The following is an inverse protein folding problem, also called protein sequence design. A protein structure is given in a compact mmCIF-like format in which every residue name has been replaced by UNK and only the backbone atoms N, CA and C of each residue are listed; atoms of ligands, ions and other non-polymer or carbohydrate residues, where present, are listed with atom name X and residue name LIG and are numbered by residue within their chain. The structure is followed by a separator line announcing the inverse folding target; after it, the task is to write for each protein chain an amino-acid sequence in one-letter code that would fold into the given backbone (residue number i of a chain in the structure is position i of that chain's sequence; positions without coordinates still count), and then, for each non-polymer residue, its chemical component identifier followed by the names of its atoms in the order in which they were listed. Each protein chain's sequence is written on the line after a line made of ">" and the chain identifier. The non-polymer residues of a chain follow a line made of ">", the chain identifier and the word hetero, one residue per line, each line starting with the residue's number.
data_IF_253359131571
#
_entry.id   IF_253359131571
#
_cell.length_a   1.000
_cell.length_b   1.000
_cell.length_c   1.000
_cell.angle_alpha   90.00
_cell.angle_beta   90.00
_cell.angle_gamma   90.00
#
_symmetry.space_group_name_H-M   'P 1'
#
loop_
_entity.id
_entity.type
_entity.pdbx_description
1 polymer ?
#
# COMPACT_ATOMS: atom_id res chain seq x y z
N UNK A 1 25.93 6.18 -44.42
CA UNK A 1 26.93 7.38 -44.04
C UNK A 1 26.65 7.61 -42.67
N UNK A 2 27.59 7.13 -41.65
CA UNK A 2 27.39 7.13 -40.52
C UNK A 2 28.13 8.72 -39.52
N UNK A 3 27.03 9.24 -39.34
CA UNK A 3 27.95 10.52 -38.40
C UNK A 3 28.42 9.90 -36.85
N UNK A 4 29.46 10.01 -36.77
CA UNK A 4 29.75 10.09 -34.68
C UNK A 4 29.87 11.28 -34.62
N UNK A 5 29.03 11.61 -33.74
CA UNK A 5 29.68 12.98 -32.75
C UNK A 5 30.69 12.64 -31.52
N UNK A 6 31.55 13.11 -31.36
CA UNK A 6 32.25 12.89 -30.61
C UNK A 6 31.92 14.43 -29.41
N UNK A 7 32.18 14.33 -28.02
CA UNK A 7 32.12 15.12 -27.09
C UNK A 7 33.05 15.29 -26.19
N UNK A 8 33.73 16.69 -26.36
CA UNK A 8 35.03 16.66 -26.04
C UNK A 8 35.12 17.36 -24.67
N UNK A 9 35.97 16.93 -23.61
CA UNK A 9 36.30 17.31 -21.92
C UNK A 9 35.85 18.73 -22.08
N UNK A 10 35.66 19.16 -20.85
CA UNK A 10 36.03 20.46 -20.43
C UNK A 10 36.12 20.23 -19.64
N UNK A 11 37.49 21.08 -19.15
CA UNK A 11 38.10 21.69 -17.35
C UNK A 11 37.17 22.33 -17.22
N UNK A 12 36.89 22.55 -15.72
CA UNK A 12 37.05 23.70 -14.89
C UNK A 12 38.34 23.90 -13.82
N UNK A 13 38.93 25.02 -13.95
CA UNK A 13 39.75 25.18 -13.52
C UNK A 13 39.11 26.10 -12.06
N UNK A 14 39.89 26.00 -10.95
CA UNK A 14 39.82 25.94 -9.22
C UNK A 14 40.30 27.82 -9.55
N UNK A 15 39.47 28.70 -8.46
CA UNK A 15 40.22 30.47 -8.18
C UNK A 15 40.23 29.82 -6.89
N UNK A 16 41.65 30.49 -5.93
CA UNK A 16 41.69 30.89 -4.76
C UNK A 16 41.33 32.34 -4.23
N UNK A 17 40.83 32.53 -2.84
CA UNK A 17 41.10 33.60 -2.31
C UNK A 17 40.09 34.48 -1.96
N UNK A 18 39.63 34.44 -0.91
CA UNK A 18 39.24 35.72 0.08
C UNK A 18 39.38 35.60 1.54
N UNK A 19 40.46 35.97 1.89
CA UNK A 19 40.49 36.28 3.94
C UNK A 19 39.72 37.92 4.25
N UNK A 20 38.80 37.36 4.94
CA UNK A 20 38.14 38.65 6.13
C UNK A 20 38.99 38.81 7.22
N UNK A 21 39.23 39.79 7.69
CA UNK A 21 39.67 40.32 8.89
C UNK A 21 38.54 40.75 10.29
N UNK A 22 38.16 40.45 10.77
CA UNK A 22 37.31 40.68 11.86
C UNK A 22 38.10 41.85 12.68
N UNK A 23 37.76 43.05 12.56
CA UNK A 23 38.04 44.46 13.64
C UNK A 23 36.64 43.96 14.98
N UNK A 24 37.20 44.06 16.19
CA UNK A 24 36.50 44.22 17.02
C UNK A 24 36.71 45.84 17.63
N UNK A 25 35.31 46.48 18.02
CA UNK A 25 35.35 47.73 18.70
C UNK A 25 34.33 47.23 20.01
N UNK A 26 35.03 47.57 21.05
CA UNK A 26 34.40 47.61 22.64
C UNK A 26 33.85 48.65 22.73
N UNK A 27 32.99 48.58 23.62
CA UNK A 27 32.49 49.61 24.64
C UNK A 27 31.27 50.41 24.37
N UNK A 28 29.53 50.35 24.69
CA UNK A 28 28.75 50.84 25.07
C UNK A 28 27.72 50.44 25.86
N UNK A 29 27.64 50.37 27.24
CA UNK A 29 26.50 50.08 28.13
C UNK A 29 25.54 50.96 27.80
N UNK A 30 24.21 50.58 27.67
CA UNK A 30 22.99 51.00 28.90
C UNK A 30 21.96 49.82 28.77
N UNK A 31 21.64 49.80 29.52
CA UNK A 31 20.25 49.35 30.64
C UNK A 31 19.05 49.69 30.04
N UNK A 32 18.21 48.97 29.87
CA UNK A 32 16.76 49.36 29.21
C UNK A 32 15.33 48.29 28.26
N UNK A 33 14.53 47.70 29.19
CA UNK A 33 13.81 47.63 29.10
C UNK A 33 13.19 47.20 27.26
N UNK A 34 13.01 46.13 26.67
CA UNK A 34 11.40 45.92 26.33
C UNK A 34 11.43 44.48 26.00
N UNK A 35 10.75 43.42 26.22
CA UNK A 35 10.68 42.19 25.66
C UNK A 35 9.86 41.73 24.32
N UNK A 36 10.45 42.29 22.89
CA UNK A 36 10.36 41.60 21.85
C UNK A 36 10.90 40.68 21.41
N UNK A 37 11.01 39.29 22.01
CA UNK A 37 11.27 38.22 21.36
C UNK A 37 11.33 37.91 20.02
N UNK A 38 11.48 38.42 19.16
CA UNK A 38 11.97 38.64 17.64
C UNK A 38 11.78 37.14 17.21
N UNK A 39 11.10 36.61 16.79
CA UNK A 39 11.38 34.66 16.95
C UNK A 39 11.62 34.72 15.47
N UNK A 40 13.16 34.76 15.19
CA UNK A 40 13.65 34.32 13.60
C UNK A 40 13.41 33.44 12.96
N UNK A 41 12.12 33.12 12.79
CA UNK A 41 11.76 31.64 11.81
C UNK A 41 12.64 31.63 10.81
N UNK A 42 13.37 30.38 10.17
CA UNK A 42 13.50 29.99 9.15
C UNK A 42 12.70 30.58 8.24
N UNK A 43 12.78 31.58 7.01
CA UNK A 43 12.44 31.29 5.76
C UNK A 43 12.74 30.42 4.68
N UNK A 44 12.15 28.93 5.39
CA UNK A 44 11.88 28.16 4.56
C UNK A 44 12.33 28.20 3.03
N UNK A 45 12.82 28.02 2.24
CA UNK A 45 12.56 28.36 0.65
C UNK A 45 10.99 27.62 0.64
N UNK A 46 10.34 27.51 -0.09
CA UNK A 46 8.93 27.11 -0.78
C UNK A 46 9.36 26.18 -1.89
N UNK A 47 9.95 25.13 -1.24
CA UNK A 47 10.29 23.89 -1.94
C UNK A 47 9.40 23.45 -2.27
N UNK A 48 9.34 22.81 -3.78
CA UNK A 48 7.66 22.59 -4.65
C UNK A 48 7.36 21.55 -3.40
N UNK A 49 6.27 21.66 -2.31
CA UNK A 49 5.04 21.02 -1.92
C UNK A 49 5.41 19.49 -2.38
N UNK A 50 6.47 18.80 -1.63
CA UNK A 50 6.00 17.19 -1.58
C UNK A 50 5.18 16.50 -0.34
N UNK A 51 4.27 17.16 -0.52
CA UNK A 51 3.23 16.78 0.83
C UNK A 51 2.99 15.51 0.53
N UNK A 52 3.79 14.53 1.36
CA UNK A 52 4.27 13.00 1.32
C UNK A 52 2.52 12.46 0.53
N UNK A 53 2.90 12.32 -0.93
CA UNK A 53 2.25 11.38 -1.53
C UNK A 53 2.21 9.99 -1.10
N UNK A 54 1.71 9.08 -0.13
CA UNK A 54 2.10 8.02 -0.12
C UNK A 54 0.54 6.96 -0.92
N UNK A 55 1.09 6.05 -1.81
CA UNK A 55 0.78 5.04 -2.12
C UNK A 55 -0.38 4.18 -1.67
N UNK A 56 -1.31 4.00 -2.30
CA UNK A 56 -2.25 3.06 -1.92
C UNK A 56 -2.49 2.02 -2.61
N UNK A 57 -2.87 0.81 -1.99
CA UNK A 57 -2.67 -0.25 -2.73
C UNK A 57 -4.39 -0.38 -4.05
N UNK A 58 -3.70 -1.39 -5.25
CA UNK A 58 -4.39 -0.93 -6.44
C UNK A 58 -5.22 -2.04 -7.12
N UNK A 59 -4.18 -3.50 -6.24
CA UNK A 59 -3.97 -4.52 -7.03
C UNK A 59 -3.89 -5.16 -6.00
N UNK A 60 -4.20 -6.85 -5.97
CA UNK A 60 -4.12 -7.83 -5.52
C UNK A 60 -4.51 -9.25 -5.95
N UNK A 61 -3.29 -9.98 -5.75
CA UNK A 61 -3.57 -11.53 -6.23
C UNK A 61 -3.22 -12.35 -4.92
N UNK A 62 -4.05 -13.57 -5.97
CA UNK A 62 -3.26 -14.84 -4.97
C UNK A 62 -2.56 -16.15 -5.74
N UNK A 63 -1.35 -15.79 -5.30
CA UNK A 63 -0.57 -17.28 -5.77
C UNK A 63 -0.35 -18.56 -5.32
N UNK A 64 -0.58 -19.61 -6.13
CA UNK A 64 -0.08 -20.86 -5.41
C UNK A 64 1.05 -21.61 -6.29
N UNK A 65 1.31 -22.61 -5.13
CA UNK A 65 2.16 -23.52 -6.24
C UNK A 65 2.83 -24.76 -5.28
N UNK A 66 4.25 -25.65 -5.61
CA UNK A 66 4.39 -26.92 -4.79
C UNK A 66 5.40 -26.24 -4.55
N UNK A 67 6.13 -25.18 -4.42
CA UNK A 67 7.82 -24.97 -3.87
C UNK A 67 6.96 -23.39 -3.31
N UNK A 68 7.85 -22.86 -2.12
CA UNK A 68 7.73 -21.84 -1.59
C UNK A 68 8.08 -20.49 -2.82
N UNK A 69 8.88 -20.75 -3.48
CA UNK A 69 9.45 -19.62 -3.73
C UNK A 69 8.89 -19.27 -5.33
N UNK A 70 7.62 -18.68 -5.22
CA UNK A 70 6.68 -18.45 -6.56
C UNK A 70 6.81 -16.82 -6.48
N UNK A 71 7.15 -16.55 -7.60
CA UNK A 71 7.45 -15.35 -8.18
C UNK A 71 5.60 -14.62 -8.45
N UNK A 72 5.56 -13.42 -7.88
CA UNK A 72 4.27 -12.57 -7.59
C UNK A 72 4.66 -12.07 -8.96
N UNK A 73 3.65 -11.60 -9.94
CA UNK A 73 3.45 -11.01 -11.19
C UNK A 73 4.61 -9.87 -11.34
N UNK A 74 5.10 -9.36 -12.11
CA UNK A 74 5.38 -7.98 -12.49
C UNK A 74 4.83 -7.09 -11.58
N UNK A 75 5.40 -5.71 -11.39
CA UNK A 75 4.99 -4.80 -10.24
C UNK A 75 4.05 -5.54 -8.92
N UNK A 76 4.24 -6.49 -8.47
CA UNK A 76 3.51 -6.73 -7.38
C UNK A 76 4.74 -7.16 -6.41
N UNK A 77 4.41 -7.06 -4.77
CA UNK A 77 5.21 -7.36 -3.77
C UNK A 77 4.56 -8.25 -2.94
N UNK A 78 5.49 -9.55 -2.50
CA UNK A 78 4.89 -10.70 -1.97
C UNK A 78 4.75 -10.38 -0.70
N UNK A 79 3.70 -11.17 0.15
CA UNK A 79 3.23 -11.31 1.69
C UNK A 79 4.11 -11.98 1.80
N UNK A 80 5.50 -12.75 2.50
CA UNK A 80 5.97 -13.35 2.93
C UNK A 80 5.57 -14.37 3.51
N UNK A 81 4.30 -15.07 3.70
CA UNK A 81 3.67 -15.67 4.84
C UNK A 81 2.54 -16.85 4.05
N UNK A 82 2.88 -18.07 4.17
CA UNK A 82 2.13 -18.71 3.50
C UNK A 82 0.81 -19.23 4.53
N UNK A 83 -0.10 -18.80 3.39
CA UNK A 83 -1.79 -18.70 3.83
C UNK A 83 -2.15 -20.25 4.40
N UNK A 84 -1.18 -21.82 4.13
CA UNK A 84 -1.39 -23.09 4.35
C UNK A 84 -0.14 -23.32 5.65
N UNK A 85 0.32 -22.41 5.95
CA UNK A 85 1.15 -22.73 7.23
C UNK A 85 0.76 -23.91 8.05
N UNK A 86 1.81 -25.43 8.26
CA UNK A 86 1.49 -25.91 8.90
C UNK A 86 0.38 -26.81 8.68
N UNK A 87 -0.45 -26.64 7.45
CA UNK A 87 -2.10 -27.35 7.42
C UNK A 87 -1.76 -28.18 6.33
N UNK A 88 -0.58 -27.80 5.29
CA UNK A 88 -0.43 -29.25 4.56
C UNK A 88 -0.71 -28.30 3.21
N UNK A 89 -0.73 -28.80 1.77
CA UNK A 89 -0.95 -28.80 0.41
C UNK A 89 0.37 -27.60 0.03
N UNK A 90 -0.57 -27.21 -0.90
CA UNK A 90 0.48 -26.07 -1.86
C UNK A 90 0.48 -24.96 -0.77
N UNK A 91 1.70 -24.13 -1.50
CA UNK A 91 2.30 -22.88 -0.73
C UNK A 91 0.94 -22.06 -1.86
N UNK A 92 0.86 -21.12 -0.77
CA UNK A 92 -0.17 -19.76 -1.00
C UNK A 92 0.31 -18.62 -0.40
N UNK A 93 0.41 -17.86 -1.57
CA UNK A 93 0.81 -16.05 -1.07
C UNK A 93 -0.02 -15.20 -1.51
N UNK A 94 -0.31 -13.95 -0.67
CA UNK A 94 -0.78 -12.75 -1.36
C UNK A 94 0.32 -11.72 -1.97
N UNK A 95 0.09 -11.41 -3.38
CA UNK A 95 0.48 -10.56 -3.81
C UNK A 95 -0.20 -9.10 -3.60
N UNK A 96 0.50 -8.02 -3.89
CA UNK A 96 -0.04 -6.66 -3.80
C UNK A 96 0.61 -6.13 -4.69
N UNK A 97 0.06 -4.64 -5.38
CA UNK A 97 0.78 -3.59 -6.11
C UNK A 97 0.12 -2.42 -5.93
N UNK A 98 1.29 -1.62 -5.30
CA UNK A 98 0.48 -0.06 -5.48
C UNK A 98 0.52 0.74 -6.27
N UNK A 99 -0.39 1.93 -6.45
CA UNK A 99 -0.58 2.66 -7.57
C UNK A 99 0.63 3.74 -7.29
N UNK A 100 1.06 3.71 -9.03
CA UNK A 100 1.92 5.24 -9.39
C UNK A 100 1.63 6.37 -9.51
N UNK A 101 0.71 6.43 -8.94
CA UNK A 101 -0.01 7.84 -9.35
C UNK A 101 -0.71 7.96 -8.45
N UNK A 102 -0.80 9.40 -7.78
CA UNK A 102 -2.03 9.60 -6.62
C UNK A 102 -3.11 10.00 -6.77
N UNK A 103 -3.06 10.66 -8.39
CA UNK A 103 -4.28 11.32 -9.14
C UNK A 103 -5.61 10.15 -9.99
N UNK A 104 -4.66 9.14 -10.23
CA UNK A 104 -5.35 8.01 -10.50
C UNK A 104 -6.55 7.29 -9.94
N UNK A 105 -7.20 7.37 -9.19
CA UNK A 105 -8.05 6.83 -7.92
C UNK A 105 -8.95 5.99 -8.74
N UNK A 106 -8.91 5.83 -9.93
CA UNK A 106 -9.37 4.60 -10.35
C UNK A 106 -8.86 3.04 -10.05
N UNK A 107 -10.06 2.02 -9.46
CA UNK A 107 -9.59 1.36 -8.94
C UNK A 107 -8.48 1.20 -7.72
N UNK A 108 -8.68 2.29 -6.77
CA UNK A 108 -8.43 2.41 -5.28
C UNK A 108 -9.62 1.56 -4.50
N UNK A 109 -8.66 0.52 -3.99
CA UNK A 109 -9.56 -0.42 -2.62
C UNK A 109 -9.66 0.67 -1.77
N UNK A 110 -10.95 0.25 -1.56
CA UNK A 110 -11.57 1.26 -0.08
C UNK A 110 -11.77 -0.34 0.52
N UNK A 111 -10.94 -1.49 0.82
CA UNK A 111 -11.38 -2.19 1.91
C UNK A 111 -11.25 -3.44 1.36
N UNK A 112 -11.01 -4.37 2.29
CA UNK A 112 -10.89 -6.16 2.55
C UNK A 112 -12.05 -6.55 3.32
N UNK A 113 -12.71 -8.06 2.39
CA UNK A 113 -13.52 -8.50 3.16
C UNK A 113 -13.02 -10.38 2.98
N UNK A 114 -13.71 -10.91 3.89
CA UNK A 114 -12.94 -12.94 3.75
C UNK A 114 -14.39 -12.94 3.44
N UNK A 115 -14.73 -13.88 3.05
CA UNK A 115 -16.06 -14.71 2.52
C UNK A 115 -15.72 -16.44 2.79
N UNK A 116 -16.28 -17.04 4.09
CA UNK A 116 -16.63 -18.58 3.78
C UNK A 116 -17.43 -19.28 3.08
N UNK A 117 -17.25 -20.48 2.19
CA UNK A 117 -18.22 -20.84 2.13
C UNK A 117 -17.94 -22.53 1.90
N UNK A 118 -19.11 -23.15 2.26
CA UNK A 118 -18.80 -24.47 2.75
C UNK A 118 -18.67 -25.35 0.90
N UNK A 119 -19.08 -24.89 -0.19
CA UNK A 119 -19.04 -25.49 -1.47
C UNK A 119 -17.98 -24.60 -2.53
N UNK A 120 -17.65 -24.89 -3.20
CA UNK A 120 -16.45 -24.34 -4.27
C UNK A 120 -17.07 -23.11 -4.76
N UNK A 121 -16.66 -22.14 -4.83
CA UNK A 121 -17.28 -20.75 -5.91
C UNK A 121 -16.26 -20.35 -6.98
N UNK A 122 -16.71 -20.83 -7.86
CA UNK A 122 -16.01 -20.67 -9.37
C UNK A 122 -15.87 -19.19 -9.85
N UNK A 123 -16.64 -18.36 -9.36
CA UNK A 123 -16.71 -16.72 -9.71
C UNK A 123 -14.98 -16.20 -8.95
N UNK A 124 -14.92 -16.75 -7.77
CA UNK A 124 -13.67 -16.36 -7.12
C UNK A 124 -12.48 -16.38 -8.03
N UNK A 125 -12.75 -17.38 -9.24
CA UNK A 125 -11.28 -17.00 -9.59
C UNK A 125 -11.02 -16.57 -10.58
N UNK A 126 -11.63 -15.65 -11.47
CA UNK A 126 -11.86 -14.88 -12.12
C UNK A 126 -11.88 -13.20 -11.54
N UNK A 127 -11.64 -12.47 -10.93
CA UNK A 127 -12.10 -11.34 -10.30
C UNK A 127 -13.77 -11.22 -10.27
N UNK A 128 -14.56 -12.54 -10.14
CA UNK A 128 -16.06 -12.05 -10.56
C UNK A 128 -16.45 -11.14 -9.39
N UNK A 129 -17.97 -10.57 -9.70
CA UNK A 129 -18.77 -10.00 -8.92
C UNK A 129 -19.24 -10.60 -7.35
N UNK A 130 -18.80 -10.21 -6.22
CA UNK A 130 -19.49 -10.41 -4.99
C UNK A 130 -20.68 -9.96 -4.89
N UNK A 131 -20.37 -8.49 -4.68
CA UNK A 131 -21.93 -7.74 -4.65
C UNK A 131 -22.12 -6.64 -5.45
N UNK A 132 -23.43 -6.74 -5.82
CA UNK A 132 -23.28 -5.66 -7.28
C UNK A 132 -24.23 -4.31 -6.35
N UNK A 133 -24.84 -3.88 -6.97
CA UNK A 133 -25.56 -2.39 -6.64
C UNK A 133 -25.92 -1.64 -8.08
N UNK A 134 -27.57 -1.60 -8.23
CA UNK A 134 -27.78 -1.24 -9.47
C UNK A 134 -27.22 -1.41 -10.72
N UNK A 135 -26.88 -2.82 -10.94
CA UNK A 135 -25.67 -3.03 -11.89
C UNK A 135 -24.36 -2.81 -11.95
N UNK A 136 -24.23 -2.19 -10.86
CA UNK A 136 -22.66 -1.88 -11.02
C UNK A 136 -22.23 -2.91 -9.91
N UNK A 137 -20.47 -3.37 -10.17
CA UNK A 137 -20.03 -3.89 -8.81
C UNK A 137 -19.16 -3.81 -8.02
N UNK A 138 -19.10 -3.64 -6.83
CA UNK A 138 -18.85 -3.20 -5.63
C UNK A 138 -18.22 -3.55 -4.97
N UNK A 139 -17.87 -5.00 -5.14
CA UNK A 139 -16.81 -5.70 -4.18
C UNK A 139 -16.76 -6.20 -5.45
N UNK A 140 -15.33 -7.29 -6.01
CA UNK A 140 -14.57 -8.04 -6.54
C UNK A 140 -13.90 -8.71 -5.75
N UNK A 141 -14.05 -10.44 -5.98
CA UNK A 141 -13.15 -11.38 -5.35
C UNK A 141 -11.85 -10.94 -5.98
N UNK A 142 -10.96 -11.26 -4.94
CA UNK A 142 -9.43 -11.34 -6.16
C UNK A 142 -8.96 -11.96 -6.53
N UNK A 143 -7.86 -11.92 -7.41
CA UNK A 143 -7.80 -12.70 -8.64
C UNK A 143 -6.50 -13.88 -8.13
N UNK A 144 -7.26 -14.97 -8.60
CA UNK A 144 -6.07 -16.22 -8.45
C UNK A 144 -5.32 -16.28 -9.62
N UNK A 145 -4.40 -16.44 -9.59
CA UNK A 145 -3.20 -16.55 -10.51
C UNK A 145 -3.27 -18.36 -10.87
N UNK A 146 -3.07 -19.03 -11.45
CA UNK A 146 -3.24 -20.45 -11.70
C UNK A 146 -1.96 -20.82 -11.40
N UNK A 147 -1.74 -21.97 -10.35
CA UNK A 147 -2.99 -23.06 -10.17
C UNK A 147 -3.84 -22.29 -9.28
N UNK A 148 -3.34 -21.73 -8.53
CA UNK A 148 -4.88 -20.98 -7.99
C UNK A 148 -6.17 -21.28 -8.17
N UNK A 149 -7.09 -22.23 -7.28
CA UNK A 149 -8.48 -21.20 -7.14
C UNK A 149 -9.21 -20.60 -6.63
N UNK A 150 -8.35 -19.42 -6.07
CA UNK A 150 -8.86 -18.65 -5.25
C UNK A 150 -9.54 -18.65 -3.84
N UNK A 151 -9.28 -20.00 -3.37
CA UNK A 151 -9.74 -20.26 -2.30
C UNK A 151 -7.96 -20.04 -1.61
N UNK A 152 -7.87 -19.41 -0.18
CA UNK A 152 -7.28 -18.89 0.55
C UNK A 152 -6.32 -20.30 1.25
N UNK A 153 -6.92 -21.30 1.53
CA UNK A 153 -6.97 -22.89 2.25
C UNK A 153 -6.75 -23.84 1.28
N UNK A 154 -6.46 -23.75 -0.08
CA UNK A 154 -6.92 -24.36 -1.20
C UNK A 154 -5.83 -25.74 -0.75
N UNK A 155 -6.48 -27.16 -0.85
CA UNK A 155 -5.91 -28.38 -1.16
C UNK A 155 -5.89 -28.78 0.38
N UNK A 156 -6.20 -27.92 1.56
CA UNK A 156 -6.42 -28.61 2.93
C UNK A 156 -7.42 -28.96 3.33
N UNK A 157 -8.75 -28.59 2.98
CA UNK A 157 -10.04 -29.00 2.96
C UNK A 157 -10.30 -28.01 4.55
N UNK A 158 -11.42 -28.14 5.02
CA UNK A 158 -12.21 -27.34 5.64
C UNK A 158 -13.81 -26.53 4.46
N UNK A 159 -13.98 -25.16 5.46
CA UNK A 159 -13.98 -24.06 4.73
C UNK A 159 -13.23 -23.58 3.35
N UNK A 160 -14.25 -23.23 2.18
CA UNK A 160 -13.55 -22.66 1.61
C UNK A 160 -13.32 -21.08 2.08
N UNK A 161 -12.24 -20.37 1.60
CA UNK A 161 -11.95 -19.09 2.38
C UNK A 161 -11.41 -18.46 1.10
N UNK A 162 -12.18 -16.75 0.57
CA UNK A 162 -12.09 -16.29 -0.75
C UNK A 162 -11.84 -14.98 -0.15
N UNK A 163 -10.97 -13.94 -0.22
CA UNK A 163 -10.68 -12.47 -0.30
C UNK A 163 -11.69 -11.76 -1.30
N UNK A 164 -12.22 -10.67 -0.68
CA UNK A 164 -12.58 -9.70 -1.71
C UNK A 164 -12.43 -8.48 -1.72
N UNK A 165 -12.00 -7.70 -2.65
CA UNK A 165 -11.80 -6.32 -2.59
C UNK A 165 -12.99 -5.16 -3.00
N UNK A 166 -13.05 -4.51 -1.85
CA UNK A 166 -14.40 -3.46 -2.28
C UNK A 166 -14.05 -2.21 -2.84
N UNK A 167 -14.59 -2.15 -3.97
CA UNK A 167 -13.85 -1.13 -5.05
C UNK A 167 -14.78 -0.37 -4.89
N UNK A 168 -14.67 1.22 -5.13
CA UNK A 168 -15.98 2.46 -5.19
C UNK A 168 -16.62 1.87 -6.51
N UNK A 169 -17.72 2.24 -6.89
CA UNK A 169 -18.12 2.55 -8.27
C UNK A 169 -17.93 4.00 -8.40
N UNK A 170 -16.74 3.47 -9.45
CA UNK A 170 -17.09 5.28 -10.45
C UNK A 170 -18.07 5.17 -11.20
N UNK A 171 -18.92 6.36 -10.38
CA UNK A 171 -20.10 6.87 -11.08
C UNK A 171 -19.31 7.40 -11.91
N UNK A 172 -19.24 7.80 -13.55
CA UNK A 172 -18.64 8.10 -14.64
C UNK A 172 -18.33 9.62 -14.14
N UNK A 173 -19.55 9.84 -14.12
CA UNK A 173 -19.35 11.64 -13.28
C UNK A 173 -19.12 11.88 -12.33
N UNK A 174 -18.53 11.29 -11.36
CA UNK A 174 -17.84 11.71 -9.88
C UNK A 174 -16.58 11.25 -9.49
N UNK A 175 -16.10 10.23 -10.55
CA UNK A 175 -14.68 10.27 -10.47
C UNK A 175 -13.81 11.24 -11.35
N UNK A 176 -14.37 11.63 -12.35
CA UNK A 176 -14.01 12.64 -13.26
C UNK A 176 -14.13 14.13 -12.45
N UNK A 177 -14.72 13.98 -11.60
CA UNK A 177 -14.56 15.85 -10.75
C UNK A 177 -13.91 15.61 -9.67
N UNK A 178 -12.77 14.85 -9.80
CA UNK A 178 -11.75 14.92 -8.80
C UNK A 178 -11.82 14.81 -7.24
N UNK A 179 -13.18 14.82 -6.88
CA UNK A 179 -14.20 15.18 -5.28
C UNK A 179 -13.88 13.66 -4.97
N UNK A 180 -12.51 12.93 -4.47
CA UNK A 180 -11.88 12.26 -3.40
C UNK A 180 -12.22 12.28 -2.05
N UNK A 181 -12.46 13.83 -1.40
CA UNK A 181 -11.77 13.95 -0.44
C UNK A 181 -12.99 13.11 0.64
N UNK A 182 -12.55 12.81 1.72
CA UNK A 182 -13.26 12.17 2.78
C UNK A 182 -13.59 10.69 2.68
N UNK A 183 -12.12 9.94 1.51
CA UNK A 183 -12.81 8.46 1.88
C UNK A 183 -12.12 7.81 2.27
N UNK A 184 -12.07 6.27 2.52
CA UNK A 184 -11.16 5.81 2.89
C UNK A 184 -10.25 4.52 1.90
N UNK A 185 -9.13 4.38 2.00
CA UNK A 185 -7.99 3.69 0.86
C UNK A 185 -7.47 2.54 1.52
N UNK A 186 -7.06 1.91 0.74
CA UNK A 186 -6.67 0.87 1.74
C UNK A 186 -5.45 0.84 1.55
N UNK A 187 -3.93 1.27 2.03
CA UNK A 187 -2.73 1.93 2.38
C UNK A 187 -1.65 0.87 2.53
N UNK A 188 -2.06 -0.32 3.10
CA UNK A 188 -1.21 -1.50 3.69
C UNK A 188 -2.32 -2.76 4.27
N UNK A 189 -1.16 -4.08 3.34
CA UNK A 189 -1.87 -5.26 4.37
C UNK A 189 -0.95 -5.61 4.86
N UNK A 190 -1.05 -6.36 6.09
CA UNK A 190 -0.13 -7.27 6.87
C UNK A 190 -0.80 -8.37 7.41
N UNK A 191 -0.08 -9.51 6.95
CA UNK A 191 -0.50 -10.93 7.76
C UNK A 191 0.17 -11.09 8.94
N UNK A 192 -0.78 -11.53 9.87
CA UNK A 192 -0.63 -12.50 10.92
C UNK A 192 -0.58 -13.61 11.71
N UNK A 193 0.22 -14.64 12.06
CA UNK A 193 0.36 -15.53 12.42
C UNK A 193 0.50 -16.53 13.27
N UNK A 194 0.08 -17.56 14.05
CA UNK A 194 0.37 -17.68 15.56
C UNK A 194 -0.96 -18.70 15.87
N UNK A 195 -0.77 -18.94 16.88
CA UNK A 195 -1.47 -20.44 17.42
C UNK A 195 -2.56 -20.18 18.27
N UNK A 196 -3.15 -18.61 18.28
CA UNK A 196 -4.50 -18.32 18.89
C UNK A 196 -5.19 -17.23 18.05
N UNK A 197 -6.28 -17.24 18.29
CA UNK A 197 -7.36 -15.99 17.74
C UNK A 197 -7.22 -14.56 18.18
N UNK A 198 -6.43 -14.13 19.30
CA UNK A 198 -6.56 -13.13 20.29
C UNK A 198 -4.74 -12.35 19.32
N UNK A 199 -4.33 -13.14 18.61
CA UNK A 199 -2.79 -12.17 17.85
C UNK A 199 -3.77 -11.03 16.94
N UNK A 200 -2.91 -9.82 17.81
CA UNK A 200 -3.06 -8.51 17.19
C UNK A 200 -1.88 -8.17 16.05
N UNK A 201 -3.37 -7.18 15.34
CA UNK A 201 -2.50 -6.43 14.09
C UNK A 201 -1.54 -5.47 14.77
N UNK A 202 -0.79 -5.30 13.65
CA UNK A 202 0.11 -3.93 14.21
C UNK A 202 -0.69 -2.82 14.24
N UNK A 203 0.42 -1.80 15.20
CA UNK A 203 -0.22 -0.74 15.18
C UNK A 203 -1.31 -0.33 13.90
N UNK A 204 -2.67 0.61 14.38
CA UNK A 204 -3.25 1.25 13.05
C UNK A 204 -3.77 0.37 11.83
N UNK A 205 -3.44 -0.95 11.87
CA UNK A 205 -4.59 -1.51 11.45
C UNK A 205 -5.70 -2.34 11.79
N UNK A 206 -6.80 -2.46 11.44
CA UNK A 206 -7.92 -3.45 11.75
C UNK A 206 -7.49 -5.15 11.35
N UNK A 207 -7.75 -5.80 12.12
CA UNK A 207 -8.00 -7.16 11.64
C UNK A 207 -9.40 -7.34 10.81
N UNK A 208 -9.43 -8.55 9.96
CA UNK A 208 -10.47 -9.34 9.59
C UNK A 208 -10.24 -10.36 10.23
N UNK A 209 -11.74 -10.26 11.06
CA UNK A 209 -11.46 -11.54 12.01
C UNK A 209 -11.77 -13.22 11.43
N UNK A 210 -11.34 -12.98 10.38
CA UNK A 210 -11.51 -15.12 9.77
C UNK A 210 -9.97 -15.57 10.00
N UNK A 211 -10.12 -16.82 10.38
CA UNK A 211 -9.22 -17.56 10.25
C UNK A 211 -8.79 -17.62 8.86
N UNK A 212 -7.83 -17.21 8.24
CA UNK A 212 -7.72 -18.12 7.06
C UNK A 212 -7.26 -19.10 6.37
N UNK A 213 -6.69 -20.10 7.78
CA UNK A 213 -6.73 -21.08 7.67
C UNK A 213 -7.78 -21.71 8.08
N UNK A 214 -8.68 -21.61 8.37
CA UNK A 214 -10.20 -22.20 9.30
C UNK A 214 -10.04 -23.27 8.58
N UNK A 215 -10.26 -24.61 9.69
CA UNK A 215 -10.51 -25.97 9.51
C UNK A 215 -9.40 -26.66 8.93
N UNK A 216 -7.98 -26.46 8.74
CA UNK A 216 -6.97 -26.89 8.24
C UNK A 216 -6.08 -27.88 9.12
N UNK A 217 -6.20 -27.43 10.30
CA UNK A 217 -5.22 -27.76 11.35
C UNK A 217 -4.39 -26.78 11.81
N UNK A 218 -3.93 -26.35 10.88
CA UNK A 218 -2.72 -25.15 10.68
C UNK A 218 -2.83 -24.09 11.75
N UNK A 219 -1.43 -23.12 11.38
CA UNK A 219 -1.47 -22.26 12.30
C UNK A 219 -2.65 -21.47 12.04
N UNK A 220 -3.30 -20.40 13.02
CA UNK A 220 -4.11 -19.27 12.60
C UNK A 220 -3.71 -18.20 11.69
N UNK A 221 -4.04 -17.86 11.07
CA UNK A 221 -4.03 -16.74 10.31
C UNK A 221 -4.37 -15.22 9.97
N UNK A 222 -4.62 -14.09 9.95
CA UNK A 222 -5.52 -13.20 9.83
C UNK A 222 -4.69 -12.43 9.07
N UNK A 223 -5.66 -11.32 8.31
CA UNK A 223 -5.26 -10.28 7.51
C UNK A 223 -6.02 -9.03 8.17
N UNK A 224 -4.96 -7.78 8.59
CA UNK A 224 -5.19 -7.02 9.10
C UNK A 224 -4.61 -5.67 7.24
N UNK A 225 -5.27 -4.57 7.77
CA UNK A 225 -5.87 -3.74 7.03
C UNK A 225 -5.16 -2.27 7.77
N UNK A 226 -4.86 -1.63 7.06
CA UNK A 226 -4.55 -0.12 7.27
C UNK A 226 -5.67 0.82 6.18
N UNK A 227 -6.36 1.25 6.88
CA UNK A 227 -7.61 2.07 6.03
C UNK A 227 -6.82 3.61 6.31
N UNK A 228 -6.62 4.69 5.34
CA UNK A 228 -6.74 5.79 5.50
C UNK A 228 -7.52 6.65 5.17
N UNK A 229 -8.00 7.42 5.49
CA UNK A 229 -8.90 8.81 4.81
C UNK A 229 -7.75 9.03 4.07
N UNK A 230 -8.01 9.78 2.54
CA UNK A 230 -7.94 10.46 1.93
C UNK A 230 -8.36 12.30 2.30
N UNK A 231 -7.21 12.58 2.39
CA UNK A 231 -7.80 14.09 2.83
C UNK A 231 -7.62 14.70 1.61
N UNK A 232 -8.25 16.25 1.72
CA UNK A 232 -8.51 16.84 0.90
C UNK A 232 -7.06 17.65 0.83
N UNK A 233 -6.63 17.89 -0.86
CA UNK A 233 -5.66 18.93 -1.15
C UNK A 233 -6.22 20.26 -1.35
N UNK A 234 -6.23 20.87 -0.16
CA UNK A 234 -6.22 22.35 -0.83
C UNK A 234 -5.39 23.07 -1.70
#
# INVERSE_FOLDING_TARGET
>A
MRIIILCLIGFCLASPGLRAQTVVPEGASNEGNESESETFYPVWPKSPDLRQYTPYVQNIALISGTEEAIPCPPGYGKLDVDLNHFAGGPYIFLCYGKSDSLRDSKGAIEGLTVETATLENPLAWNEGCRKSTNETCVSHYVRAIQPSNGDMNQGVGGDFIYLAKDLRPCIADACEAGVSQGRMRLREIAIVKGESADIACPNLYTKIPIDLNQGSRGSKIFLCQMLRLETAFD
#
